data_IF_256677751946
#
_entry.id   IF_256677751946
#
_cell.length_a   1.000
_cell.length_b   1.000
_cell.length_c   1.000
_cell.angle_alpha   90.00
_cell.angle_beta   90.00
_cell.angle_gamma   90.00
#
_symmetry.space_group_name_H-M   'P 1'
#
loop_
_entity.id
_entity.type
_entity.pdbx_description
1 polymer ?
2 non-polymer ?
3 water ?
#
# COMPACT_ATOMS: atom_id res chain seq x y z
N UNK A 3 3.95 12.81 -18.94
CA UNK A 3 3.54 11.54 -18.26
C UNK A 3 2.67 11.85 -17.03
N UNK A 4 1.39 11.51 -17.10
CA UNK A 4 0.49 11.74 -15.98
C UNK A 4 1.01 10.98 -14.78
N UNK A 5 0.61 11.44 -13.61
CA UNK A 5 1.11 10.89 -12.36
C UNK A 5 0.25 9.71 -11.88
N UNK A 6 0.81 8.93 -10.97
CA UNK A 6 0.00 8.00 -10.19
C UNK A 6 -0.21 8.64 -8.83
N UNK A 7 -1.48 8.78 -8.42
CA UNK A 7 -1.83 9.35 -7.13
C UNK A 7 -2.10 8.26 -6.11
N UNK A 8 -1.46 8.34 -4.95
CA UNK A 8 -1.77 7.43 -3.83
C UNK A 8 -2.43 8.21 -2.69
N UNK A 9 -3.60 7.78 -2.25
CA UNK A 9 -4.29 8.39 -1.14
C UNK A 9 -4.14 7.47 0.06
N UNK A 10 -3.52 7.96 1.11
CA UNK A 10 -3.36 7.14 2.29
C UNK A 10 -2.89 7.95 3.47
N UNK A 11 -2.17 7.34 4.40
CA UNK A 11 -1.74 8.10 5.58
C UNK A 11 -0.27 7.83 5.84
N UNK A 12 0.52 8.87 5.99
CA UNK A 12 1.93 8.74 6.30
C UNK A 12 2.07 8.49 7.80
N UNK A 13 3.01 7.60 8.13
CA UNK A 13 3.25 7.19 9.48
C UNK A 13 4.74 7.32 9.78
N UNK A 14 5.09 7.75 10.99
CA UNK A 14 6.47 7.70 11.39
C UNK A 14 6.77 6.34 12.03
N UNK A 15 7.65 5.56 11.39
CA UNK A 15 8.06 4.30 11.93
C UNK A 15 9.31 4.52 12.77
N UNK A 16 9.16 4.21 14.05
CA UNK A 16 10.27 4.28 14.95
C UNK A 16 10.76 2.83 15.16
N UNK A 17 11.88 2.53 14.52
CA UNK A 17 12.35 1.17 14.33
C UNK A 17 13.50 0.82 15.27
N UNK A 18 13.26 -0.18 16.11
CA UNK A 18 14.26 -0.78 16.98
C UNK A 18 14.73 -2.12 16.39
N UNK A 19 16.01 -2.20 16.06
CA UNK A 19 16.60 -3.43 15.54
C UNK A 19 17.17 -4.23 16.71
N UNK A 20 16.73 -5.48 16.84
CA UNK A 20 17.16 -6.36 17.92
C UNK A 20 17.79 -7.68 17.39
N UNK A 21 18.69 -8.29 18.16
CA UNK A 21 19.40 -9.47 17.63
C UNK A 21 18.54 -10.73 17.69
N UNK A 22 17.48 -10.68 18.51
CA UNK A 22 16.49 -11.74 18.62
C UNK A 22 15.17 -11.13 19.07
N UNK A 23 14.05 -11.80 18.81
CA UNK A 23 12.77 -11.30 19.27
C UNK A 23 12.71 -11.32 20.80
N UNK A 24 12.34 -10.20 21.42
CA UNK A 24 12.40 -10.10 22.87
C UNK A 24 11.43 -11.03 23.60
N UNK A 25 11.94 -11.72 24.61
CA UNK A 25 11.09 -12.51 25.46
C UNK A 25 10.33 -11.60 26.42
N UNK A 26 9.03 -11.84 26.57
CA UNK A 26 8.21 -11.07 27.48
C UNK A 26 8.89 -10.99 28.84
N UNK A 27 8.87 -9.79 29.41
CA UNK A 27 9.44 -9.48 30.71
C UNK A 27 10.98 -9.37 30.74
N UNK A 28 11.65 -9.48 29.60
CA UNK A 28 13.09 -9.29 29.58
C UNK A 28 13.45 -7.82 29.34
N UNK A 29 14.74 -7.55 29.42
CA UNK A 29 15.33 -6.29 28.98
C UNK A 29 16.41 -6.65 27.97
N UNK A 30 16.34 -6.04 26.79
CA UNK A 30 17.27 -6.31 25.71
C UNK A 30 17.87 -5.02 25.19
N UNK A 31 19.16 -5.08 24.87
CA UNK A 31 19.84 -3.95 24.29
C UNK A 31 19.67 -4.02 22.79
N UNK A 32 19.05 -2.99 22.22
CA UNK A 32 18.88 -2.94 20.80
C UNK A 32 20.20 -2.63 20.10
N UNK A 33 20.32 -3.16 18.89
CA UNK A 33 21.46 -2.91 18.01
C UNK A 33 21.43 -1.48 17.49
N UNK A 34 20.25 -1.00 17.13
CA UNK A 34 20.09 0.36 16.63
C UNK A 34 18.64 0.81 16.79
N UNK A 35 18.41 2.12 16.69
CA UNK A 35 17.06 2.68 16.58
C UNK A 35 17.11 3.70 15.48
N UNK A 36 16.14 3.67 14.57
CA UNK A 36 16.08 4.61 13.44
C UNK A 36 14.64 5.07 13.16
N UNK A 37 14.50 6.26 12.58
CA UNK A 37 13.22 6.75 12.05
C UNK A 37 13.15 6.42 10.58
N UNK A 38 11.99 5.94 10.12
CA UNK A 38 11.76 5.69 8.72
C UNK A 38 10.34 6.16 8.40
N UNK A 39 10.15 6.92 7.33
CA UNK A 39 8.77 7.20 6.88
C UNK A 39 8.07 5.89 6.47
N UNK A 40 6.84 5.72 6.92
CA UNK A 40 6.06 4.53 6.58
C UNK A 40 4.63 4.92 6.25
N UNK A 41 3.70 3.99 6.51
CA UNK A 41 2.35 4.08 5.97
C UNK A 41 2.26 3.32 4.67
N UNK A 42 1.16 2.62 4.45
CA UNK A 42 1.05 1.74 3.26
C UNK A 42 1.18 2.49 1.96
N UNK A 43 0.28 3.43 1.68
CA UNK A 43 0.29 4.15 0.43
C UNK A 43 1.53 5.03 0.34
N UNK A 44 1.98 5.55 1.48
CA UNK A 44 3.21 6.30 1.55
C UNK A 44 4.41 5.45 1.06
N UNK A 45 4.56 4.25 1.61
CA UNK A 45 5.62 3.36 1.19
C UNK A 45 5.49 3.00 -0.31
N UNK A 46 4.24 2.82 -0.77
CA UNK A 46 4.01 2.49 -2.20
C UNK A 46 4.47 3.65 -3.11
N UNK A 47 4.33 4.91 -2.68
CA UNK A 47 4.89 6.04 -3.44
C UNK A 47 6.40 5.94 -3.53
N UNK A 48 7.04 5.52 -2.44
CA UNK A 48 8.48 5.43 -2.40
C UNK A 48 8.90 4.46 -3.50
N UNK A 49 8.24 3.33 -3.53
CA UNK A 49 8.57 2.27 -4.48
C UNK A 49 8.25 2.67 -5.92
N UNK A 50 7.08 3.25 -6.15
CA UNK A 50 6.71 3.77 -7.46
C UNK A 50 7.75 4.78 -7.97
N UNK A 51 8.14 5.70 -7.10
CA UNK A 51 9.17 6.67 -7.41
C UNK A 51 10.49 5.97 -7.79
N UNK A 52 10.92 5.01 -6.98
CA UNK A 52 12.16 4.27 -7.24
C UNK A 52 12.08 3.50 -8.56
N UNK A 53 10.90 3.01 -8.88
CA UNK A 53 10.74 2.26 -10.13
C UNK A 53 10.63 3.17 -11.36
N UNK A 54 10.45 4.47 -11.15
CA UNK A 54 10.52 5.44 -12.20
C UNK A 54 9.19 6.04 -12.61
N UNK A 55 8.18 5.86 -11.77
CA UNK A 55 6.86 6.39 -12.05
C UNK A 55 6.62 7.64 -11.25
N UNK A 56 6.40 8.76 -11.91
CA UNK A 56 6.04 9.98 -11.22
C UNK A 56 4.74 9.78 -10.47
N UNK A 57 4.73 10.21 -9.21
CA UNK A 57 3.54 9.98 -8.41
C UNK A 57 3.33 11.10 -7.41
N UNK A 58 2.15 11.10 -6.82
CA UNK A 58 1.72 12.12 -5.92
C UNK A 58 1.14 11.41 -4.71
N UNK A 59 1.27 12.03 -3.56
CA UNK A 59 0.76 11.48 -2.33
C UNK A 59 -0.24 12.44 -1.69
N UNK A 60 -1.40 11.92 -1.38
CA UNK A 60 -2.41 12.69 -0.68
C UNK A 60 -2.73 12.08 0.66
N UNK A 61 -2.39 12.81 1.71
CA UNK A 61 -2.65 12.41 3.06
C UNK A 61 -2.70 13.63 3.97
N UNK A 62 -3.26 13.41 5.14
CA UNK A 62 -3.32 14.37 6.22
C UNK A 62 -1.95 14.59 6.85
N UNK A 63 -1.76 15.79 7.39
CA UNK A 63 -0.48 16.15 7.95
C UNK A 63 -0.70 17.19 9.07
N UNK A 64 0.03 17.03 10.17
CA UNK A 64 0.06 18.00 11.28
C UNK A 64 1.46 18.63 11.31
N UNK A 65 1.56 19.94 11.14
CA UNK A 65 2.87 20.58 11.14
C UNK A 65 3.67 20.33 12.42
N UNK A 66 4.97 20.27 12.30
CA UNK A 66 5.87 20.04 13.40
C UNK A 66 7.10 19.36 12.89
N UNK A 67 8.00 18.98 13.78
CA UNK A 67 9.26 18.40 13.39
C UNK A 67 9.06 17.02 12.77
N UNK A 68 8.04 16.30 13.19
CA UNK A 68 7.81 14.98 12.58
C UNK A 68 7.36 15.15 11.11
N UNK A 69 6.42 16.06 10.89
CA UNK A 69 6.00 16.40 9.54
C UNK A 69 7.18 16.77 8.65
N UNK A 70 8.07 17.62 9.15
CA UNK A 70 9.26 17.99 8.40
C UNK A 70 10.09 16.79 7.98
N UNK A 71 10.29 15.86 8.90
CA UNK A 71 11.06 14.66 8.59
C UNK A 71 10.37 13.86 7.47
N UNK A 72 9.09 13.59 7.62
CA UNK A 72 8.40 12.75 6.61
C UNK A 72 8.18 13.47 5.29
N UNK A 73 7.88 14.76 5.34
CA UNK A 73 7.74 15.53 4.08
C UNK A 73 9.06 15.72 3.34
N UNK A 74 10.15 16.07 4.05
CA UNK A 74 11.45 16.09 3.41
C UNK A 74 11.73 14.76 2.72
N UNK A 75 11.38 13.67 3.37
CA UNK A 75 11.68 12.36 2.81
C UNK A 75 10.89 12.13 1.50
N UNK A 76 9.60 12.45 1.51
CA UNK A 76 8.77 12.38 0.30
C UNK A 76 9.38 13.25 -0.83
N UNK A 77 9.80 14.45 -0.47
CA UNK A 77 10.47 15.35 -1.44
C UNK A 77 11.73 14.73 -2.03
N UNK A 78 12.51 14.02 -1.21
CA UNK A 78 13.68 13.31 -1.71
C UNK A 78 13.36 12.35 -2.84
N UNK A 79 12.13 11.82 -2.87
CA UNK A 79 11.74 10.87 -3.88
C UNK A 79 10.97 11.55 -4.98
N UNK A 80 10.95 12.88 -4.95
CA UNK A 80 10.19 13.68 -5.90
C UNK A 80 8.70 13.33 -5.94
N UNK A 81 8.14 12.92 -4.81
CA UNK A 81 6.72 12.71 -4.73
C UNK A 81 6.01 14.05 -4.61
N UNK A 82 5.04 14.29 -5.50
CA UNK A 82 4.27 15.52 -5.50
C UNK A 82 3.35 15.59 -4.29
N UNK A 83 3.44 16.69 -3.54
CA UNK A 83 2.71 16.84 -2.30
C UNK A 83 1.69 17.99 -2.32
N UNK A 84 1.33 18.42 -3.51
CA UNK A 84 0.31 19.45 -3.72
C UNK A 84 -0.98 19.22 -2.92
N UNK A 85 -1.38 17.95 -2.76
CA UNK A 85 -2.64 17.62 -2.13
C UNK A 85 -2.53 17.21 -0.67
N UNK A 86 -1.37 17.47 -0.07
CA UNK A 86 -1.24 17.31 1.37
C UNK A 86 -2.36 18.06 2.09
N UNK A 87 -3.11 17.35 2.91
CA UNK A 87 -4.16 17.97 3.70
C UNK A 87 -3.68 18.35 5.10
N UNK A 88 -3.32 19.62 5.29
CA UNK A 88 -2.89 20.09 6.61
C UNK A 88 -4.02 20.19 7.62
N UNK A 89 -3.76 19.65 8.80
CA UNK A 89 -4.76 19.57 9.85
C UNK A 89 -4.29 20.47 10.97
N UNK A 90 -5.19 21.27 11.52
CA UNK A 90 -4.78 22.16 12.61
C UNK A 90 -4.93 21.46 13.96
N UNK A 91 -5.41 20.21 13.98
CA UNK A 91 -5.39 19.36 15.16
C UNK A 91 -4.81 17.95 14.91
N UNK A 92 -4.36 17.31 15.99
CA UNK A 92 -3.88 15.92 15.93
C UNK A 92 -2.41 15.88 15.59
N UNK A 93 -1.85 14.68 15.49
CA UNK A 93 -0.45 14.56 15.16
C UNK A 93 -0.21 13.42 14.17
N UNK A 94 0.94 13.46 13.51
CA UNK A 94 1.37 12.35 12.63
C UNK A 94 1.43 11.05 13.45
N UNK A 95 0.82 9.97 12.96
CA UNK A 95 0.82 8.74 13.71
C UNK A 95 2.23 8.18 13.82
N UNK A 96 2.47 7.48 14.91
CA UNK A 96 3.73 6.78 15.17
C UNK A 96 3.48 5.30 15.18
N UNK A 97 4.41 4.55 14.63
CA UNK A 97 4.38 3.12 14.80
C UNK A 97 5.69 2.70 15.39
N UNK A 98 5.60 1.89 16.43
CA UNK A 98 6.79 1.35 17.08
C UNK A 98 7.07 0.01 16.42
N UNK A 99 8.21 -0.10 15.75
CA UNK A 99 8.51 -1.30 14.95
C UNK A 99 9.73 -2.03 15.48
N UNK A 100 9.54 -3.30 15.82
CA UNK A 100 10.62 -4.15 16.24
C UNK A 100 11.01 -5.02 15.06
N UNK A 101 12.26 -4.91 14.62
CA UNK A 101 12.80 -5.79 13.57
C UNK A 101 13.80 -6.76 14.16
N UNK A 102 13.57 -8.05 13.92
CA UNK A 102 14.49 -9.09 14.40
C UNK A 102 15.61 -9.27 13.36
N UNK A 103 16.82 -8.91 13.73
CA UNK A 103 17.97 -8.96 12.81
C UNK A 103 18.13 -10.38 12.28
N UNK A 104 17.89 -11.36 13.15
CA UNK A 104 18.04 -12.77 12.81
C UNK A 104 17.13 -13.20 11.65
N UNK A 105 15.87 -12.77 11.67
CA UNK A 105 14.86 -13.21 10.70
C UNK A 105 14.37 -12.17 9.68
N UNK A 106 14.55 -10.89 10.00
CA UNK A 106 13.96 -9.83 9.21
C UNK A 106 12.49 -9.58 9.53
N UNK A 107 11.93 -10.29 10.50
CA UNK A 107 10.54 -10.11 10.86
C UNK A 107 10.35 -8.66 11.33
N UNK A 108 9.14 -8.14 11.14
CA UNK A 108 8.80 -6.82 11.67
C UNK A 108 7.53 -6.97 12.47
N UNK A 109 7.55 -6.43 13.68
CA UNK A 109 6.44 -6.51 14.59
C UNK A 109 6.05 -5.08 14.89
N UNK A 110 4.79 -4.73 14.63
CA UNK A 110 4.36 -3.32 14.65
C UNK A 110 3.38 -3.01 15.76
N UNK A 111 3.78 -2.10 16.65
CA UNK A 111 2.87 -1.60 17.66
C UNK A 111 2.40 -0.22 17.25
N UNK A 112 1.12 -0.09 16.89
CA UNK A 112 0.61 1.19 16.43
C UNK A 112 -0.47 1.70 17.40
N UNK A 113 -1.01 2.87 17.14
CA UNK A 113 -1.84 3.53 18.13
C UNK A 113 -3.12 4.06 17.50
N UNK A 114 -4.06 4.45 18.35
CA UNK A 114 -5.27 5.14 17.88
C UNK A 114 -4.93 6.30 16.93
N UNK A 115 -5.89 6.59 16.05
CA UNK A 115 -5.77 7.64 15.07
C UNK A 115 -5.40 8.94 15.74
N UNK A 116 -4.41 9.62 15.19
CA UNK A 116 -3.81 10.75 15.89
C UNK A 116 -4.13 12.07 15.20
N UNK A 117 -4.88 12.02 14.07
CA UNK A 117 -5.23 13.20 13.30
C UNK A 117 -6.36 12.87 12.31
N UNK A 118 -7.10 13.89 11.90
CA UNK A 118 -8.21 13.71 10.98
C UNK A 118 -7.82 13.08 9.64
N UNK A 119 -8.69 12.20 9.15
CA UNK A 119 -8.54 11.59 7.85
C UNK A 119 -8.88 12.53 6.69
N UNK A 120 -8.30 12.24 5.52
CA UNK A 120 -8.68 12.89 4.25
C UNK A 120 -10.15 12.60 3.95
N UNK A 121 -10.91 13.65 3.68
CA UNK A 121 -12.34 13.53 3.48
C UNK A 121 -12.69 13.57 2.00
N UNK A 122 -13.91 13.15 1.71
CA UNK A 122 -14.46 13.26 0.37
C UNK A 122 -14.40 14.71 -0.15
N UNK A 123 -14.73 15.67 0.72
CA UNK A 123 -14.65 17.09 0.32
C UNK A 123 -13.21 17.54 0.00
N UNK A 124 -12.23 16.99 0.72
CA UNK A 124 -10.81 17.23 0.38
C UNK A 124 -10.52 16.71 -1.01
N UNK A 125 -10.96 15.50 -1.29
CA UNK A 125 -10.64 14.84 -2.54
C UNK A 125 -11.30 15.61 -3.70
N UNK A 126 -12.43 16.23 -3.40
CA UNK A 126 -13.16 17.00 -4.41
C UNK A 126 -12.25 17.99 -5.10
N UNK A 127 -11.22 18.45 -4.40
CA UNK A 127 -10.34 19.49 -4.92
C UNK A 127 -9.27 18.97 -5.83
N UNK A 128 -9.09 17.66 -5.87
CA UNK A 128 -8.10 17.08 -6.76
C UNK A 128 -8.45 17.26 -8.23
N UNK A 129 -7.47 17.73 -9.00
CA UNK A 129 -7.55 17.82 -10.46
C UNK A 129 -7.33 16.44 -11.09
N UNK A 130 -8.43 15.73 -11.36
CA UNK A 130 -8.35 14.34 -11.79
C UNK A 130 -7.66 14.18 -13.14
N UNK A 131 -7.65 15.24 -13.94
CA UNK A 131 -7.04 15.20 -15.26
C UNK A 131 -5.52 15.01 -15.19
N UNK A 132 -4.93 15.11 -14.01
CA UNK A 132 -3.48 15.02 -13.87
C UNK A 132 -2.98 13.58 -13.70
N UNK A 133 -3.90 12.63 -13.51
CA UNK A 133 -3.55 11.29 -13.06
C UNK A 133 -4.06 10.21 -13.99
N UNK A 134 -3.22 9.20 -14.21
CA UNK A 134 -3.62 8.04 -15.00
C UNK A 134 -3.96 6.83 -14.14
N UNK A 135 -3.66 6.92 -12.85
CA UNK A 135 -3.92 5.84 -11.92
C UNK A 135 -4.09 6.49 -10.54
N UNK A 136 -5.11 6.06 -9.80
CA UNK A 136 -5.32 6.51 -8.42
C UNK A 136 -5.48 5.27 -7.54
N UNK A 137 -4.64 5.18 -6.51
CA UNK A 137 -4.69 4.10 -5.56
C UNK A 137 -5.09 4.62 -4.19
N UNK A 138 -6.04 3.92 -3.58
CA UNK A 138 -6.58 4.29 -2.30
C UNK A 138 -6.31 3.22 -1.25
N UNK A 139 -5.59 3.60 -0.20
CA UNK A 139 -5.38 2.73 0.95
C UNK A 139 -6.63 2.75 1.81
N UNK A 140 -7.31 1.62 1.89
CA UNK A 140 -8.61 1.60 2.59
C UNK A 140 -8.53 2.01 4.04
N UNK A 141 -9.35 2.98 4.45
CA UNK A 141 -9.30 3.46 5.82
C UNK A 141 -10.66 3.95 6.29
N UNK A 142 -11.07 5.12 5.82
CA UNK A 142 -12.37 5.71 6.20
C UNK A 142 -13.29 5.50 5.03
N UNK A 143 -13.88 4.31 4.98
CA UNK A 143 -14.44 3.77 3.75
C UNK A 143 -15.62 4.58 3.23
N UNK A 144 -16.47 5.08 4.14
CA UNK A 144 -17.67 5.79 3.72
C UNK A 144 -17.28 7.03 2.91
N UNK A 145 -16.29 7.76 3.40
CA UNK A 145 -15.71 8.87 2.66
C UNK A 145 -15.00 8.42 1.38
N UNK A 146 -14.23 7.34 1.46
CA UNK A 146 -13.48 6.93 0.29
C UNK A 146 -14.38 6.42 -0.83
N UNK A 147 -15.53 5.85 -0.47
CA UNK A 147 -16.48 5.42 -1.49
C UNK A 147 -16.93 6.61 -2.35
N UNK A 148 -17.19 7.73 -1.69
CA UNK A 148 -17.51 8.97 -2.39
C UNK A 148 -16.37 9.41 -3.31
N UNK A 149 -15.15 9.34 -2.82
CA UNK A 149 -14.01 9.62 -3.67
C UNK A 149 -14.05 8.73 -4.91
N UNK A 150 -14.29 7.45 -4.69
CA UNK A 150 -14.31 6.47 -5.79
C UNK A 150 -15.47 6.74 -6.75
N UNK A 151 -16.60 7.19 -6.21
CA UNK A 151 -17.75 7.56 -7.04
C UNK A 151 -17.42 8.80 -7.89
N UNK A 152 -16.64 9.72 -7.31
CA UNK A 152 -16.21 10.89 -8.04
C UNK A 152 -15.29 10.50 -9.20
N UNK A 153 -14.38 9.57 -8.99
CA UNK A 153 -13.52 9.11 -10.07
C UNK A 153 -14.35 8.40 -11.14
N UNK A 154 -15.31 7.59 -10.72
CA UNK A 154 -16.19 6.86 -11.64
C UNK A 154 -16.97 7.85 -12.52
N UNK A 155 -17.59 8.84 -11.90
CA UNK A 155 -18.33 9.87 -12.62
C UNK A 155 -17.42 10.56 -13.62
N UNK A 156 -16.19 10.86 -13.20
CA UNK A 156 -15.21 11.47 -14.09
C UNK A 156 -14.95 10.58 -15.30
N UNK A 157 -14.79 9.28 -15.06
CA UNK A 157 -14.42 8.35 -16.11
C UNK A 157 -15.54 8.14 -17.14
N UNK A 158 -16.79 8.29 -16.71
CA UNK A 158 -17.92 8.12 -17.64
C UNK A 158 -17.85 9.18 -18.73
N UNK A 159 -17.35 10.36 -18.38
CA UNK A 159 -17.23 11.44 -19.32
C UNK A 159 -15.92 11.38 -20.10
N UNK A 160 -15.24 10.23 -20.05
CA UNK A 160 -13.96 10.08 -20.72
C UNK A 160 -13.99 8.97 -21.74
N UNK A 161 -13.20 9.12 -22.80
CA UNK A 161 -12.85 8.01 -23.66
C UNK A 161 -12.15 6.90 -22.88
N UNK A 162 -12.29 5.66 -23.32
CA UNK A 162 -11.58 4.55 -22.69
C UNK A 162 -10.08 4.83 -22.65
N UNK A 163 -9.58 5.54 -23.65
CA UNK A 163 -8.18 5.90 -23.73
C UNK A 163 -7.77 6.78 -22.55
N UNK A 164 -8.69 7.61 -22.08
CA UNK A 164 -8.40 8.60 -21.06
C UNK A 164 -8.99 8.25 -19.70
N UNK A 165 -9.29 6.97 -19.48
CA UNK A 165 -9.89 6.60 -18.21
C UNK A 165 -8.80 6.43 -17.15
N UNK A 166 -9.07 6.95 -15.96
CA UNK A 166 -8.16 6.78 -14.83
C UNK A 166 -8.35 5.38 -14.25
N UNK A 167 -7.28 4.60 -14.24
CA UNK A 167 -7.32 3.28 -13.65
C UNK A 167 -7.28 3.41 -12.12
N UNK A 168 -8.01 2.56 -11.41
CA UNK A 168 -8.14 2.70 -9.98
C UNK A 168 -7.78 1.40 -9.28
N UNK A 169 -7.07 1.53 -8.17
CA UNK A 169 -6.78 0.40 -7.30
C UNK A 169 -7.15 0.76 -5.87
N UNK A 170 -7.53 -0.25 -5.09
CA UNK A 170 -7.83 -0.08 -3.69
C UNK A 170 -7.16 -1.20 -2.92
N UNK A 171 -6.75 -0.91 -1.67
CA UNK A 171 -6.22 -1.94 -0.77
C UNK A 171 -7.16 -2.10 0.41
N UNK A 172 -7.53 -3.34 0.68
CA UNK A 172 -8.29 -3.69 1.87
C UNK A 172 -7.37 -4.59 2.70
N UNK A 173 -6.68 -3.98 3.66
CA UNK A 173 -5.69 -4.68 4.42
C UNK A 173 -6.10 -5.05 5.85
N UNK A 174 -6.90 -4.20 6.48
CA UNK A 174 -7.32 -4.49 7.85
C UNK A 174 -8.65 -5.20 7.83
N UNK A 175 -8.84 -6.18 8.72
CA UNK A 175 -10.06 -6.95 8.78
C UNK A 175 -11.20 -6.20 9.50
N UNK A 176 -11.60 -5.07 8.93
CA UNK A 176 -12.62 -4.20 9.48
C UNK A 176 -13.80 -4.13 8.52
N UNK A 177 -14.99 -4.42 9.02
CA UNK A 177 -16.20 -4.51 8.21
C UNK A 177 -16.39 -3.36 7.27
N UNK A 178 -16.18 -2.15 7.76
CA UNK A 178 -16.43 -0.93 7.02
C UNK A 178 -15.67 -0.95 5.71
N UNK A 179 -14.53 -1.64 5.69
CA UNK A 179 -13.68 -1.65 4.49
C UNK A 179 -14.22 -2.53 3.36
N UNK A 180 -15.03 -3.54 3.68
CA UNK A 180 -15.43 -4.51 2.64
C UNK A 180 -16.23 -3.91 1.50
N UNK A 181 -16.93 -2.82 1.76
CA UNK A 181 -17.62 -2.11 0.71
C UNK A 181 -16.68 -1.66 -0.42
N UNK A 182 -15.41 -1.45 -0.09
CA UNK A 182 -14.43 -1.05 -1.10
C UNK A 182 -14.15 -2.12 -2.15
N UNK A 183 -14.46 -3.37 -1.85
CA UNK A 183 -14.27 -4.48 -2.83
C UNK A 183 -14.94 -4.17 -4.17
N UNK A 184 -16.04 -3.44 -4.13
CA UNK A 184 -16.85 -3.16 -5.33
C UNK A 184 -16.38 -1.97 -6.12
N UNK A 185 -15.26 -1.39 -5.71
CA UNK A 185 -14.68 -0.28 -6.44
C UNK A 185 -13.31 -0.69 -6.92
N UNK A 186 -12.82 -0.03 -7.93
CA UNK A 186 -11.46 -0.27 -8.40
C UNK A 186 -11.31 -1.34 -9.48
N UNK A 187 -10.40 -1.06 -10.38
CA UNK A 187 -10.05 -1.99 -11.42
C UNK A 187 -9.15 -3.08 -10.89
N UNK A 188 -8.44 -2.75 -9.82
CA UNK A 188 -7.56 -3.70 -9.17
C UNK A 188 -7.80 -3.59 -7.68
N UNK A 189 -8.06 -4.74 -7.07
CA UNK A 189 -8.39 -4.81 -5.67
C UNK A 189 -7.39 -5.70 -4.95
N UNK A 190 -6.62 -5.10 -4.05
CA UNK A 190 -5.69 -5.85 -3.22
C UNK A 190 -6.35 -6.22 -1.90
N UNK A 191 -6.43 -7.51 -1.61
CA UNK A 191 -6.96 -7.95 -0.34
C UNK A 191 -5.88 -8.69 0.41
N UNK A 192 -5.72 -8.34 1.68
CA UNK A 192 -4.67 -8.93 2.49
C UNK A 192 -4.96 -10.35 2.94
N UNK A 193 -3.89 -11.11 3.15
CA UNK A 193 -4.00 -12.42 3.75
C UNK A 193 -4.78 -12.33 5.07
N UNK A 194 -4.50 -11.32 5.90
CA UNK A 194 -5.18 -11.19 7.18
C UNK A 194 -6.69 -11.05 7.02
N UNK A 195 -7.12 -10.23 6.08
CA UNK A 195 -8.54 -10.08 5.80
C UNK A 195 -9.10 -11.42 5.33
N UNK A 196 -8.41 -12.09 4.41
CA UNK A 196 -8.87 -13.39 3.89
C UNK A 196 -9.08 -14.38 5.01
N UNK A 197 -8.07 -14.50 5.87
CA UNK A 197 -8.15 -15.43 6.97
C UNK A 197 -9.27 -15.03 7.94
N UNK A 198 -9.46 -13.73 8.17
CA UNK A 198 -10.53 -13.24 9.06
C UNK A 198 -11.91 -13.67 8.52
N UNK A 199 -12.01 -13.76 7.21
CA UNK A 199 -13.26 -14.12 6.55
C UNK A 199 -13.38 -15.64 6.33
N UNK A 200 -12.39 -16.40 6.80
CA UNK A 200 -12.49 -17.85 6.77
C UNK A 200 -11.86 -18.58 5.61
N UNK A 201 -11.03 -17.89 4.82
CA UNK A 201 -10.33 -18.57 3.74
C UNK A 201 -8.89 -18.94 4.16
N UNK A 202 -8.42 -20.09 3.68
CA UNK A 202 -7.14 -20.67 4.13
C UNK A 202 -6.07 -20.57 3.06
N UNK A 203 -6.40 -20.03 1.90
CA UNK A 203 -5.37 -19.85 0.90
C UNK A 203 -5.79 -18.71 0.00
N UNK A 204 -4.84 -18.18 -0.77
CA UNK A 204 -5.14 -17.10 -1.69
C UNK A 204 -6.16 -17.56 -2.73
N UNK A 205 -5.98 -18.76 -3.27
CA UNK A 205 -6.90 -19.27 -4.29
C UNK A 205 -8.33 -19.31 -3.76
N UNK A 206 -8.48 -19.84 -2.56
CA UNK A 206 -9.75 -19.90 -1.85
C UNK A 206 -10.38 -18.51 -1.63
N UNK A 207 -9.57 -17.55 -1.23
CA UNK A 207 -10.05 -16.22 -0.99
C UNK A 207 -10.53 -15.58 -2.28
N UNK A 208 -9.74 -15.74 -3.32
CA UNK A 208 -10.06 -15.10 -4.59
C UNK A 208 -11.40 -15.65 -5.12
N UNK A 209 -11.54 -16.97 -5.12
CA UNK A 209 -12.79 -17.60 -5.60
C UNK A 209 -13.95 -17.15 -4.71
N UNK A 210 -13.67 -17.09 -3.41
CA UNK A 210 -14.64 -16.72 -2.41
C UNK A 210 -15.12 -15.29 -2.47
N UNK A 211 -14.30 -14.39 -3.04
CA UNK A 211 -14.59 -12.97 -2.98
C UNK A 211 -14.79 -12.30 -4.34
N UNK A 212 -14.48 -12.98 -5.44
CA UNK A 212 -14.52 -12.36 -6.74
C UNK A 212 -15.93 -11.79 -7.07
N UNK A 213 -16.95 -12.44 -6.57
CA UNK A 213 -18.30 -11.99 -6.81
C UNK A 213 -18.63 -10.63 -6.24
N UNK A 214 -17.76 -10.11 -5.37
CA UNK A 214 -17.94 -8.78 -4.79
C UNK A 214 -17.23 -7.65 -5.53
N UNK A 215 -16.34 -7.96 -6.48
CA UNK A 215 -15.66 -6.88 -7.17
C UNK A 215 -16.47 -6.39 -8.37
N UNK A 216 -16.10 -5.22 -8.89
CA UNK A 216 -16.82 -4.65 -10.01
C UNK A 216 -16.52 -5.38 -11.31
N UNK A 217 -17.46 -5.28 -12.25
CA UNK A 217 -17.27 -5.92 -13.55
C UNK A 217 -15.94 -5.50 -14.16
N UNK A 218 -15.14 -6.49 -14.54
CA UNK A 218 -13.88 -6.23 -15.21
C UNK A 218 -12.69 -6.22 -14.26
N UNK A 219 -12.94 -6.24 -12.95
CA UNK A 219 -11.84 -6.02 -11.99
C UNK A 219 -10.93 -7.22 -11.80
N UNK A 220 -9.71 -6.92 -11.40
CA UNK A 220 -8.74 -7.93 -10.99
C UNK A 220 -8.54 -7.90 -9.48
N UNK A 221 -8.76 -9.04 -8.87
CA UNK A 221 -8.60 -9.24 -7.45
C UNK A 221 -7.27 -9.92 -7.19
N UNK A 222 -6.48 -9.33 -6.31
CA UNK A 222 -5.13 -9.80 -6.02
C UNK A 222 -4.94 -10.11 -4.54
N UNK A 223 -4.37 -11.26 -4.24
CA UNK A 223 -4.09 -11.66 -2.87
C UNK A 223 -2.69 -12.26 -2.73
N UNK A 224 -1.82 -11.55 -2.01
CA UNK A 224 -0.48 -12.03 -1.71
C UNK A 224 -0.54 -12.86 -0.44
N UNK A 225 0.16 -14.00 -0.42
CA UNK A 225 0.08 -14.93 0.70
C UNK A 225 1.47 -15.28 1.22
N UNK A 226 2.28 -14.25 1.42
CA UNK A 226 3.64 -14.34 2.01
C UNK A 226 4.55 -15.31 1.28
N UNK A 227 5.00 -16.34 1.98
CA UNK A 227 6.00 -17.24 1.41
C UNK A 227 5.36 -18.11 0.36
N UNK A 228 4.03 -18.07 0.29
CA UNK A 228 3.32 -18.84 -0.72
C UNK A 228 3.14 -18.06 -2.02
N UNK A 229 3.75 -16.89 -2.08
CA UNK A 229 3.68 -16.05 -3.27
C UNK A 229 2.43 -15.20 -3.34
N UNK A 230 1.94 -15.01 -4.55
CA UNK A 230 0.75 -14.17 -4.77
C UNK A 230 -0.12 -14.71 -5.91
N UNK A 231 -1.44 -14.48 -5.82
CA UNK A 231 -2.42 -14.92 -6.80
C UNK A 231 -3.30 -13.75 -7.22
N UNK A 232 -3.92 -13.88 -8.40
CA UNK A 232 -4.86 -12.92 -8.91
C UNK A 232 -5.93 -13.67 -9.68
N UNK A 233 -7.06 -13.02 -9.83
CA UNK A 233 -8.24 -13.58 -10.51
C UNK A 233 -8.94 -12.41 -11.17
N UNK A 234 -9.16 -12.54 -12.48
CA UNK A 234 -9.78 -11.52 -13.28
C UNK A 234 -11.06 -12.08 -13.92
N UNK A 235 -11.67 -11.26 -14.77
CA UNK A 235 -13.01 -11.59 -15.31
C UNK A 235 -13.05 -12.91 -16.06
N UNK A 236 -11.92 -13.43 -16.53
CA UNK A 236 -11.95 -14.65 -17.33
C UNK A 236 -11.98 -15.91 -16.48
N UNK A 237 -11.93 -15.74 -15.16
CA UNK A 237 -12.04 -16.85 -14.25
C UNK A 237 -10.81 -17.70 -14.13
N UNK A 238 -9.71 -17.30 -14.76
CA UNK A 238 -8.45 -18.04 -14.65
C UNK A 238 -7.62 -17.56 -13.44
N UNK A 239 -7.40 -18.45 -12.50
CA UNK A 239 -6.55 -18.18 -11.36
C UNK A 239 -5.12 -18.04 -11.86
N UNK A 240 -4.47 -16.94 -11.50
CA UNK A 240 -3.05 -16.75 -11.83
C UNK A 240 -2.23 -16.76 -10.56
N UNK A 241 -0.97 -17.19 -10.66
CA UNK A 241 -0.13 -17.37 -9.50
C UNK A 241 1.33 -17.04 -9.84
N UNK A 242 2.02 -16.46 -8.86
CA UNK A 242 3.50 -16.41 -8.84
C UNK A 242 3.99 -16.93 -7.49
N UNK A 243 5.04 -17.77 -7.55
CA UNK A 243 5.72 -18.26 -6.39
C UNK A 243 6.45 -17.04 -5.80
N UNK A 244 6.73 -17.08 -4.51
CA UNK A 244 7.56 -16.02 -3.87
C UNK A 244 8.99 -16.08 -4.44
N UNK A 245 9.68 -14.94 -4.37
CA UNK A 245 11.12 -14.85 -4.70
C UNK A 245 11.96 -14.35 -3.55
N UNK A 246 12.15 -15.21 -2.57
CA UNK A 246 12.91 -14.85 -1.40
C UNK A 246 14.35 -14.48 -1.76
N UNK A 247 14.93 -13.56 -0.98
CA UNK A 247 16.33 -13.22 -1.14
C UNK A 247 17.15 -14.29 -0.44
N UNK A 248 18.45 -14.33 -0.69
CA UNK A 248 19.32 -15.27 -0.01
C UNK A 248 19.28 -15.12 1.51
N UNK A 249 19.18 -13.89 1.98
CA UNK A 249 19.00 -13.66 3.41
C UNK A 249 17.98 -12.55 3.64
N UNK A 250 16.98 -12.84 4.46
CA UNK A 250 15.93 -11.88 4.73
C UNK A 250 16.45 -11.01 5.87
N UNK A 251 16.56 -9.71 5.63
CA UNK A 251 17.01 -8.81 6.70
C UNK A 251 15.95 -7.80 7.18
N UNK A 252 14.98 -7.46 6.33
CA UNK A 252 13.96 -6.42 6.67
C UNK A 252 12.70 -6.51 5.81
N UNK A 253 11.63 -7.01 6.39
CA UNK A 253 10.37 -7.20 5.67
C UNK A 253 9.33 -6.07 5.88
N UNK A 254 9.74 -5.01 6.56
CA UNK A 254 8.88 -3.84 6.76
C UNK A 254 8.59 -3.17 5.43
N UNK A 255 7.33 -3.17 5.02
CA UNK A 255 6.93 -2.52 3.76
C UNK A 255 7.04 -3.45 2.55
N UNK A 256 7.26 -4.72 2.81
CA UNK A 256 7.37 -5.70 1.71
C UNK A 256 6.03 -5.80 0.99
N UNK A 257 4.94 -5.74 1.74
CA UNK A 257 3.63 -5.82 1.13
C UNK A 257 3.33 -4.59 0.33
N UNK A 258 3.77 -3.43 0.83
CA UNK A 258 3.64 -2.19 0.10
C UNK A 258 4.45 -2.20 -1.19
N UNK A 259 5.60 -2.85 -1.12
CA UNK A 259 6.47 -2.97 -2.29
C UNK A 259 5.78 -3.86 -3.34
N UNK A 260 5.20 -4.97 -2.91
CA UNK A 260 4.41 -5.80 -3.79
C UNK A 260 3.31 -4.99 -4.46
N UNK A 261 2.46 -4.31 -3.66
CA UNK A 261 1.37 -3.50 -4.23
C UNK A 261 1.87 -2.49 -5.27
N UNK A 262 2.86 -1.69 -4.89
CA UNK A 262 3.41 -0.69 -5.80
C UNK A 262 3.91 -1.33 -7.11
N UNK A 263 4.53 -2.49 -7.00
CA UNK A 263 5.22 -3.09 -8.16
C UNK A 263 4.18 -3.66 -9.12
N UNK A 264 3.12 -4.22 -8.55
CA UNK A 264 1.98 -4.66 -9.36
C UNK A 264 1.29 -3.48 -10.08
N UNK A 265 1.04 -2.39 -9.35
CA UNK A 265 0.48 -1.21 -9.96
C UNK A 265 1.40 -0.72 -11.11
N UNK A 266 2.69 -0.68 -10.81
CA UNK A 266 3.67 -0.16 -11.78
C UNK A 266 3.61 -0.99 -13.09
N UNK A 267 3.76 -2.30 -12.94
CA UNK A 267 3.74 -3.26 -14.06
C UNK A 267 2.45 -3.18 -14.87
N UNK A 268 1.31 -3.22 -14.19
CA UNK A 268 0.03 -2.99 -14.85
C UNK A 268 -0.07 -1.63 -15.53
N UNK A 269 0.39 -0.57 -14.88
CA UNK A 269 0.28 0.75 -15.47
C UNK A 269 1.15 0.84 -16.71
N UNK A 270 2.19 0.02 -16.76
CA UNK A 270 3.10 -0.09 -17.92
C UNK A 270 2.55 -0.98 -19.04
N UNK A 271 1.36 -1.53 -18.86
CA UNK A 271 0.73 -2.35 -19.88
C UNK A 271 1.05 -3.83 -19.86
N UNK A 272 1.65 -4.31 -18.77
CA UNK A 272 2.02 -5.70 -18.68
C UNK A 272 0.80 -6.53 -18.28
N UNK A 273 0.86 -7.85 -18.51
CA UNK A 273 -0.22 -8.76 -18.16
C UNK A 273 -0.30 -8.89 -16.64
N UNK A 274 -1.42 -9.38 -16.13
CA UNK A 274 -1.55 -9.65 -14.71
C UNK A 274 -0.54 -10.69 -14.27
N UNK A 275 -0.35 -11.73 -15.07
CA UNK A 275 0.58 -12.78 -14.72
C UNK A 275 1.98 -12.21 -14.51
N UNK A 276 2.37 -11.26 -15.36
CA UNK A 276 3.71 -10.68 -15.30
C UNK A 276 3.80 -9.72 -14.14
N UNK A 277 2.73 -8.97 -13.93
CA UNK A 277 2.65 -8.04 -12.80
C UNK A 277 2.80 -8.74 -11.47
N UNK A 278 2.16 -9.90 -11.30
CA UNK A 278 2.31 -10.72 -10.10
C UNK A 278 3.73 -11.18 -9.89
N UNK A 279 4.30 -11.75 -10.96
CA UNK A 279 5.70 -12.12 -10.96
C UNK A 279 6.61 -10.96 -10.52
N UNK A 280 6.45 -9.82 -11.16
CA UNK A 280 7.25 -8.63 -10.88
C UNK A 280 7.06 -8.19 -9.44
N UNK A 281 5.81 -8.18 -8.96
CA UNK A 281 5.58 -7.86 -7.57
C UNK A 281 6.29 -8.75 -6.61
N UNK A 282 6.25 -10.06 -6.86
CA UNK A 282 6.88 -11.00 -5.95
C UNK A 282 8.41 -10.81 -5.95
N UNK A 283 8.93 -10.55 -7.12
CA UNK A 283 10.39 -10.39 -7.26
C UNK A 283 10.90 -9.13 -6.60
N UNK A 284 10.24 -8.01 -6.84
CA UNK A 284 10.67 -6.74 -6.22
C UNK A 284 10.47 -6.79 -4.72
N UNK A 285 9.31 -7.31 -4.26
CA UNK A 285 9.09 -7.49 -2.82
C UNK A 285 10.15 -8.41 -2.20
N UNK A 286 10.47 -9.53 -2.86
CA UNK A 286 11.52 -10.39 -2.38
C UNK A 286 12.87 -9.69 -2.26
N UNK A 287 13.20 -8.91 -3.28
CA UNK A 287 14.49 -8.20 -3.31
C UNK A 287 14.53 -7.25 -2.13
N UNK A 288 13.43 -6.53 -1.94
CA UNK A 288 13.28 -5.62 -0.83
C UNK A 288 13.54 -6.30 0.49
N UNK A 289 13.07 -7.54 0.67
CA UNK A 289 13.22 -8.22 1.93
C UNK A 289 14.67 -8.52 2.27
N UNK A 290 15.52 -8.52 1.25
CA UNK A 290 16.94 -8.75 1.44
C UNK A 290 17.74 -7.50 1.70
N UNK A 291 17.06 -6.36 1.85
CA UNK A 291 17.69 -5.03 1.97
C UNK A 291 17.08 -4.24 3.11
N UNK A 292 17.83 -3.30 3.68
CA UNK A 292 17.26 -2.40 4.67
C UNK A 292 16.57 -1.28 3.94
N UNK A 293 15.31 -1.03 4.28
CA UNK A 293 14.50 -0.02 3.59
C UNK A 293 14.27 -0.37 2.12
N UNK A 294 14.09 0.65 1.28
CA UNK A 294 13.62 0.46 -0.09
C UNK A 294 14.62 0.77 -1.22
N UNK A 295 15.60 1.61 -0.95
CA UNK A 295 16.43 2.16 -2.04
C UNK A 295 17.16 1.16 -2.93
N UNK A 296 17.62 0.06 -2.35
CA UNK A 296 18.36 -0.92 -3.16
C UNK A 296 17.52 -1.75 -4.13
N UNK A 297 16.21 -1.55 -4.17
CA UNK A 297 15.41 -2.34 -5.11
C UNK A 297 15.75 -1.97 -6.54
N UNK A 298 16.33 -0.80 -6.76
CA UNK A 298 16.79 -0.42 -8.10
C UNK A 298 18.27 -0.07 -8.07
X LIG B 1 4.24 -4.92 5.14
X LIG B 1 4.08 -3.92 4.01
X LIG B 1 4.64 -6.27 4.58
X LIG B 1 5.20 -4.48 6.19
X LIG B 1 2.88 -5.12 5.77
X LIG C 1 6.96 19.92 16.99
X LIG C 1 8.09 20.10 16.02
X LIG C 1 7.48 20.00 18.39
X LIG C 1 5.92 20.99 16.76
X LIG C 1 6.34 18.56 16.80
X LIG D 1 -11.23 13.55 13.54
X LIG D 1 -9.78 13.66 13.86
X LIG D 1 -11.96 12.98 14.73
X LIG D 1 -11.76 14.93 13.23
X LIG D 1 -11.43 12.66 12.35
#
# INVERSE_FOLDING_TARGET
MEEKQILCVGLVVLDVISLVDKYPKEDSEIRCLSQRWQRGGNASNSCTVLSLLGAPCAFMGSMAPGHVADFVLDDLRRYSVDLRYTVFQTTGSVPIATVIINEASGSRTILYYDRSLPDVSATDFEKVDLTQFKWIHIEGRNASEQVKMLQRIDAHNTRQPPEQKIRVSVEVEKPREELFQLFGYGDVVFVSKDVAKHLGFQSAEEALRGLYGRVRKGAVLVCAWAEEGADALGPDGKLLHSDAFPPPRVVDTLGAGDTFNASVIFSLSQGRSVQEALRFGCQVAGKKCGLQGFDGIV
SO4 S O1 O2 O3 O4
SO4 S O1 O2 O3 O4
SO4 S O1 O2 O3 O4
#
